data_IF_807396107546
#
_entry.id   IF_807396107546
#
_cell.length_a   1.000
_cell.length_b   1.000
_cell.length_c   1.000
_cell.angle_alpha   90.00
_cell.angle_beta   90.00
_cell.angle_gamma   90.00
#
_symmetry.space_group_name_H-M   'P 1'
#
loop_
_entity.id
_entity.type
_entity.pdbx_description
1 polymer ?
#
# COMPACT_ATOMS: atom_id res chain seq x y z
N UNK A 1 21.02 -2.71 20.25
CA UNK A 1 20.52 -3.19 18.77
C UNK A 1 20.19 -1.82 18.37
N UNK A 2 19.31 -0.85 19.00
CA UNK A 2 18.92 0.73 18.20
C UNK A 2 20.36 1.15 17.60
N UNK A 3 21.46 1.29 17.72
CA UNK A 3 22.32 2.42 16.97
C UNK A 3 22.71 1.81 15.53
N UNK A 4 22.80 0.24 15.69
CA UNK A 4 22.86 -0.30 14.74
C UNK A 4 21.94 0.38 13.05
N UNK A 5 20.65 0.33 13.77
CA UNK A 5 19.69 0.72 12.99
C UNK A 5 19.33 2.33 12.17
N UNK A 6 20.15 3.07 13.55
CA UNK A 6 20.20 4.52 13.10
C UNK A 6 21.16 4.66 11.80
N UNK A 7 22.48 4.06 12.46
CA UNK A 7 23.44 3.83 11.38
C UNK A 7 23.20 3.77 10.12
N UNK A 8 22.33 2.64 9.78
CA UNK A 8 22.12 1.94 8.49
C UNK A 8 21.25 2.80 7.73
N UNK A 9 19.77 3.53 8.47
CA UNK A 9 19.01 4.71 8.32
C UNK A 9 20.18 5.95 7.60
N UNK A 10 20.85 6.18 8.42
CA UNK A 10 21.35 7.36 8.23
C UNK A 10 22.31 6.88 6.35
N UNK A 11 23.06 5.82 6.74
CA UNK A 11 23.96 5.62 5.65
C UNK A 11 22.95 5.52 4.28
N UNK A 12 21.60 4.70 4.54
CA UNK A 12 21.00 4.58 3.44
C UNK A 12 20.64 5.68 2.86
N UNK A 13 19.59 6.93 3.28
CA UNK A 13 19.37 8.09 2.70
C UNK A 13 20.58 8.70 1.88
N UNK A 14 21.61 8.59 2.74
CA UNK A 14 23.57 9.20 1.52
C UNK A 14 23.75 8.90 0.67
N UNK A 15 23.22 7.65 0.20
CA UNK A 15 24.35 6.21 -0.64
C UNK A 15 25.53 6.39 0.01
N UNK A 16 25.53 5.99 1.60
CA UNK A 16 26.90 5.48 2.01
C UNK A 16 26.67 4.27 2.19
N UNK A 17 26.01 3.23 1.83
CA UNK A 17 25.77 1.77 2.20
C UNK A 17 27.33 1.09 1.32
N UNK A 18 27.79 -0.29 1.70
CA UNK A 18 28.80 -0.48 1.39
C UNK A 18 28.79 -1.57 -0.03
N UNK A 19 28.21 -0.65 -1.02
CA UNK A 19 27.98 -0.85 -2.32
C UNK A 19 29.65 -1.47 -2.89
N UNK A 20 29.39 -1.31 -4.05
CA UNK A 20 31.22 -2.00 -4.64
C UNK A 20 31.69 -0.57 -4.77
N UNK A 21 31.19 0.60 -5.61
CA UNK A 21 31.69 1.78 -5.64
C UNK A 21 31.50 2.65 -4.84
N UNK A 22 30.96 2.69 -3.61
CA UNK A 22 31.57 2.96 -2.49
C UNK A 22 32.61 2.18 -1.48
N UNK A 23 33.14 1.16 -1.98
CA UNK A 23 34.11 0.12 -0.88
C UNK A 23 34.98 0.54 -1.93
N UNK A 24 35.76 1.08 -3.07
CA UNK A 24 36.18 1.60 -3.79
C UNK A 24 36.57 3.11 -3.38
N UNK A 25 35.86 3.97 -3.42
CA UNK A 25 36.19 5.06 -2.95
C UNK A 25 36.56 5.16 -1.15
N UNK A 26 36.14 4.32 -0.42
CA UNK A 26 36.80 3.88 0.38
C UNK A 26 38.51 3.24 1.04
N UNK A 27 38.76 2.91 -0.29
CA UNK A 27 39.93 1.85 -0.76
C UNK A 27 40.10 0.89 0.24
N UNK A 28 38.85 0.15 0.34
CA UNK A 28 38.14 -1.22 0.30
C UNK A 28 38.45 -1.86 -0.28
N UNK A 29 38.23 -1.94 -1.70
CA UNK A 29 38.12 -2.73 -3.07
C UNK A 29 38.91 -1.73 -4.17
N UNK A 30 39.24 -2.33 -5.27
CA UNK A 30 39.83 -2.30 -6.54
C UNK A 30 38.60 -1.79 -7.26
N UNK A 31 37.69 -2.65 -7.39
CA UNK A 31 36.66 -2.92 -8.94
C UNK A 31 35.65 -2.49 -8.04
N UNK A 32 34.58 -1.46 -8.83
CA UNK A 32 33.47 -1.05 -8.18
C UNK A 32 31.91 -2.22 -9.00
N UNK A 33 32.92 -3.04 -10.06
CA UNK A 33 31.75 -4.02 -10.69
C UNK A 33 30.69 -4.54 -9.85
N UNK A 34 29.37 -4.50 -10.61
CA UNK A 34 28.71 -5.49 -9.97
C UNK A 34 28.47 -6.95 -10.45
N UNK A 35 28.38 -8.01 -9.39
CA UNK A 35 29.09 -9.35 -9.28
C UNK A 35 27.60 -10.00 -9.87
N UNK A 36 26.88 -9.39 -10.73
CA UNK A 36 25.80 -10.14 -11.50
C UNK A 36 25.84 -9.41 -12.66
N UNK A 37 25.70 -8.07 -13.26
CA UNK A 37 26.03 -8.05 -14.65
C UNK A 37 26.89 -6.80 -14.90
N UNK A 38 28.62 -7.10 -14.55
CA UNK A 38 29.52 -6.57 -14.38
C UNK A 38 29.56 -4.89 -14.69
N UNK A 39 28.24 -4.42 -14.60
CA UNK A 39 27.97 -2.52 -14.46
C UNK A 39 28.60 -2.18 -13.31
N UNK A 40 28.74 -0.65 -13.18
CA UNK A 40 29.15 -0.41 -11.98
C UNK A 40 27.78 -0.26 -10.85
N UNK A 41 28.60 -1.42 -9.90
CA UNK A 41 27.33 -1.38 -8.89
C UNK A 41 27.58 0.11 -7.39
N UNK A 42 26.63 0.88 -7.70
CA UNK A 42 26.13 2.20 -7.09
C UNK A 42 25.04 1.68 -6.02
N UNK A 43 24.46 2.18 -4.78
CA UNK A 43 23.20 1.77 -4.00
C UNK A 43 21.95 1.38 -5.45
N UNK A 44 21.86 2.71 -6.21
CA UNK A 44 20.90 2.67 -6.92
C UNK A 44 20.90 1.89 -8.15
N UNK A 45 21.56 1.53 -8.67
CA UNK A 45 22.26 0.01 -9.27
C UNK A 45 21.40 -1.38 -8.74
N UNK A 46 21.92 -1.78 -7.39
CA UNK A 46 21.47 -2.75 -6.95
C UNK A 46 19.87 -2.57 -6.22
N UNK A 47 19.59 -1.43 -6.24
CA UNK A 47 17.97 -1.43 -5.71
C UNK A 47 16.83 -1.24 -7.16
N UNK A 48 17.34 -0.75 -8.01
CA UNK A 48 16.42 -0.37 -9.23
C UNK A 48 16.62 -1.13 -10.77
N UNK A 49 18.29 -0.75 -10.81
CA UNK A 49 18.95 -0.94 -12.28
C UNK A 49 20.07 -1.96 -12.76
N UNK A 50 20.08 -3.05 -11.72
CA UNK A 50 20.48 -4.37 -12.62
C UNK A 50 19.86 -5.19 -13.36
N UNK A 51 20.22 -5.14 -14.62
CA UNK A 51 19.53 -5.81 -15.75
C UNK A 51 19.35 -7.27 -15.25
N UNK A 52 20.65 -8.24 -14.61
CA UNK A 52 20.21 -9.71 -14.50
C UNK A 52 19.68 -9.67 -12.76
N UNK A 53 19.76 -8.71 -12.18
CA UNK A 53 18.44 -8.92 -10.87
C UNK A 53 16.93 -8.63 -11.41
N UNK A 54 16.79 -8.02 -11.88
CA UNK A 54 15.68 -7.29 -12.77
C UNK A 54 14.96 -8.99 -13.60
N UNK A 55 15.90 -9.70 -14.05
CA UNK A 55 16.01 -11.11 -15.17
C UNK A 55 15.85 -12.55 -14.24
N UNK A 56 16.26 -11.83 -13.30
CA UNK A 56 15.86 -13.09 -12.28
C UNK A 56 14.89 -13.06 -11.37
N UNK A 57 14.06 -12.43 -11.72
CA UNK A 57 12.98 -11.97 -10.74
C UNK A 57 12.89 -11.35 -9.12
N UNK A 58 14.34 -10.46 -9.05
CA UNK A 58 14.40 -10.23 -7.91
C UNK A 58 13.63 -8.77 -7.08
N UNK A 59 13.13 -8.03 -8.13
CA UNK A 59 12.57 -7.04 -8.04
C UNK A 59 11.45 -7.55 -7.76
N UNK A 60 10.77 -8.67 -8.18
CA UNK A 60 9.77 -9.33 -8.32
C UNK A 60 9.57 -9.46 -6.44
N UNK A 61 10.61 -10.44 -6.22
CA UNK A 61 10.29 -11.20 -5.07
C UNK A 61 10.19 -10.07 -4.23
N UNK A 62 11.11 -8.67 -4.02
CA UNK A 62 11.49 -7.54 -2.99
C UNK A 62 10.02 -6.93 -3.33
N UNK A 63 8.97 -7.11 -3.87
CA UNK A 63 7.62 -5.91 -4.61
C UNK A 63 6.73 -6.88 -3.85
N UNK A 64 7.07 -8.35 -3.81
CA UNK A 64 5.97 -9.70 -3.49
C UNK A 64 5.89 -9.37 -1.79
N UNK A 65 7.40 -9.00 -1.41
CA UNK A 65 7.47 -9.41 -0.42
C UNK A 65 6.70 -8.09 0.56
N UNK A 66 7.39 -6.65 -0.24
CA UNK A 66 6.27 -5.55 0.81
C UNK A 66 5.03 -5.67 0.39
N UNK A 67 3.87 -6.07 -0.66
CA UNK A 67 2.95 -6.34 -1.11
C UNK A 67 2.52 -6.97 -0.15
N UNK A 68 2.83 -7.93 0.35
CA UNK A 68 2.41 -9.34 1.68
C UNK A 68 2.12 -8.49 3.15
N UNK A 69 3.46 -7.88 3.09
CA UNK A 69 3.26 -7.08 4.71
C UNK A 69 2.07 -5.92 4.43
N UNK A 70 1.62 -5.24 3.02
CA UNK A 70 0.43 -4.43 3.39
C UNK A 70 -0.05 -5.23 3.56
N UNK A 71 -0.64 -5.99 2.58
CA UNK A 71 -2.17 -7.44 2.41
C UNK A 71 -2.72 -7.89 3.87
N UNK A 72 -0.89 -7.76 4.78
CA UNK A 72 -1.31 -8.42 6.45
C UNK A 72 -1.93 -6.86 7.00
N UNK A 73 -1.50 -6.03 7.23
CA UNK A 73 -1.90 -4.73 7.71
C UNK A 73 -3.10 -4.35 7.37
N UNK A 74 -3.98 -4.40 5.82
CA UNK A 74 -5.00 -4.04 5.98
C UNK A 74 -6.07 -5.28 6.32
N UNK A 75 -5.29 -6.03 6.63
CA UNK A 75 -6.32 -7.45 7.17
C UNK A 75 -6.49 -7.01 8.17
N UNK A 76 -5.81 -6.87 9.25
CA UNK A 76 -5.61 -5.83 10.56
C UNK A 76 -6.67 -5.12 10.42
N UNK A 77 -6.36 -3.90 9.96
CA UNK A 77 -7.23 -2.59 9.76
C UNK A 77 -8.79 -2.77 9.64
N UNK A 78 -8.90 -4.15 8.72
CA UNK A 78 -10.41 -4.47 8.48
C UNK A 78 -11.16 -5.00 9.28
N UNK A 79 -10.45 -6.01 10.16
CA UNK A 79 -11.22 -6.49 11.58
C UNK A 79 -11.21 -4.83 12.84
N UNK A 80 -10.16 -4.58 12.45
CA UNK A 80 -10.79 -3.45 13.52
C UNK A 80 -11.11 -1.99 13.22
N UNK A 81 -12.12 -2.30 12.26
CA UNK A 81 -13.13 -1.43 11.44
C UNK A 81 -14.34 -1.24 12.65
N UNK A 82 -14.62 -0.18 12.81
CA UNK A 82 -16.00 0.35 13.47
C UNK A 82 -16.83 0.76 13.08
N UNK A 83 -18.37 -0.02 13.00
CA UNK A 83 -19.43 0.36 12.60
C UNK A 83 -19.79 1.17 13.18
N UNK A 84 -20.65 1.85 12.15
CA UNK A 84 -21.47 3.47 13.23
C UNK A 84 -22.48 2.36 14.31
N UNK A 85 -22.54 2.21 15.24
CA UNK A 85 -23.39 1.98 16.46
C UNK A 85 -24.35 3.65 16.28
N UNK A 86 -25.44 2.77 16.00
CA UNK A 86 -26.84 4.02 16.53
C UNK A 86 -27.07 3.84 17.60
N UNK A 87 -26.91 4.66 18.88
CA UNK A 87 -27.43 5.28 20.17
C UNK A 87 -28.86 5.77 19.99
N UNK A 88 -29.46 5.08 20.28
CA UNK A 88 -31.05 5.39 20.69
C UNK A 88 -30.63 6.33 21.26
N UNK A 89 -30.94 7.66 21.53
CA UNK A 89 -30.92 8.87 22.35
C UNK A 89 -32.08 8.61 22.96
N UNK A 90 -31.81 7.88 24.52
CA UNK A 90 -33.62 7.64 25.48
C UNK A 90 -33.36 8.99 26.60
N UNK A 91 -34.47 10.08 26.51
CA UNK A 91 -34.67 10.71 27.55
C UNK A 91 -35.58 10.01 28.33
N UNK A 92 -34.99 10.28 29.48
CA UNK A 92 -35.84 10.28 30.44
C UNK A 92 -36.11 11.74 31.86
N UNK A 93 -37.53 11.21 31.96
CA UNK A 93 -38.14 12.51 32.82
C UNK A 93 -37.31 12.37 34.49
N UNK A 94 -37.42 13.17 35.56
CA UNK A 94 -36.82 13.08 36.74
C UNK A 94 -37.90 12.17 37.66
N UNK A 95 -38.83 12.04 36.89
CA UNK A 95 -39.21 10.97 37.51
C UNK A 95 -40.42 9.55 37.00
N UNK A 96 -39.22 9.27 36.08
CA UNK A 96 -39.47 7.87 35.70
C UNK A 96 -40.90 7.56 34.64
N UNK A 97 -41.96 8.38 35.11
CA UNK A 97 -43.43 7.97 34.23
C UNK A 97 -43.51 8.00 32.86
N UNK A 98 -42.61 8.81 31.89
CA UNK A 98 -42.61 8.71 30.89
C UNK A 98 -41.66 8.82 29.98
N UNK A 99 -41.00 7.89 29.04
CA UNK A 99 -39.96 8.22 27.88
C UNK A 99 -40.48 8.23 26.61
N UNK A 100 -39.34 9.13 26.31
CA UNK A 100 -39.78 9.62 24.77
C UNK A 100 -38.47 8.99 23.92
N UNK A 101 -38.87 8.33 22.98
CA UNK A 101 -37.98 7.79 22.01
C UNK A 101 -37.62 9.27 21.00
N UNK A 102 -36.57 9.63 21.72
CA UNK A 102 -35.80 10.40 20.90
C UNK A 102 -35.56 9.96 19.27
N UNK A 103 -35.72 11.18 18.31
CA UNK A 103 -34.49 10.24 17.01
C UNK A 103 -33.39 9.97 17.32
N UNK A 104 -33.02 8.33 16.56
CA UNK A 104 -31.79 8.33 16.36
C UNK A 104 -30.63 9.22 16.05
N UNK A 105 -30.07 10.03 16.77
CA UNK A 105 -29.09 11.07 16.72
C UNK A 105 -27.82 10.08 15.96
N UNK A 106 -27.01 10.38 14.37
CA UNK A 106 -25.69 9.45 14.39
C UNK A 106 -24.63 10.25 15.00
N UNK A 107 -24.42 9.84 16.75
CA UNK A 107 -22.80 9.87 16.38
C UNK A 107 -22.77 10.10 15.42
N UNK A 108 -22.15 10.97 15.20
CA UNK A 108 -20.39 10.94 14.62
C UNK A 108 -19.36 10.53 14.94
N UNK A 109 -19.35 9.38 14.75
CA UNK A 109 -18.01 8.36 15.04
C UNK A 109 -17.42 8.75 14.16
N UNK A 110 -16.32 9.28 14.94
CA UNK A 110 -14.55 10.29 14.04
C UNK A 110 -14.47 8.86 13.51
N UNK A 111 -13.90 9.51 12.19
CA UNK A 111 -14.07 8.17 11.19
C UNK A 111 -12.22 7.84 11.54
N UNK A 112 -12.43 7.05 11.99
CA UNK A 112 -10.70 6.55 12.51
C UNK A 112 -9.64 5.95 11.31
N UNK A 113 -10.35 5.31 10.20
CA UNK A 113 -9.56 4.71 9.44
C UNK A 113 -10.30 5.16 7.95
N UNK A 114 -9.96 4.85 6.98
CA UNK A 114 -10.56 4.20 5.46
C UNK A 114 -11.23 3.81 5.23
N UNK A 115 -11.18 2.89 6.13
CA UNK A 115 -11.77 1.62 6.05
C UNK A 115 -13.45 1.41 6.63
N UNK A 116 -13.37 2.25 7.89
CA UNK A 116 -14.84 2.61 8.74
C UNK A 116 -15.96 2.87 7.84
N UNK A 117 -16.68 2.75 8.67
CA UNK A 117 -17.97 2.86 8.10
C UNK A 117 -18.76 1.09 7.08
N UNK A 118 -18.33 0.08 7.30
CA UNK A 118 -18.04 -0.68 6.55
C UNK A 118 -17.67 -2.22 7.08
N UNK A 119 -18.03 -2.44 7.09
CA UNK A 119 -17.54 -4.38 7.41
C UNK A 119 -17.43 -5.14 6.19
N UNK A 120 -18.02 -5.37 5.02
CA UNK A 120 -18.18 -6.10 3.81
C UNK A 120 -17.02 -6.07 2.90
N UNK A 121 -15.63 -5.36 3.34
CA UNK A 121 -14.67 -5.45 2.61
C UNK A 121 -14.00 -6.87 2.09
N UNK A 122 -13.80 -6.48 1.06
CA UNK A 122 -13.36 -7.92 0.19
C UNK A 122 -12.06 -6.84 -0.62
N UNK A 123 -10.94 -8.30 0.03
CA UNK A 123 -9.50 -7.42 -0.89
C UNK A 123 -9.26 -8.19 -1.57
N UNK A 124 -7.87 -8.29 -2.29
CA UNK A 124 -7.23 -9.27 -3.35
C UNK A 124 -5.95 -8.23 -3.23
N UNK A 125 -4.79 -9.09 -3.54
CA UNK A 125 -3.73 -8.78 -3.98
C UNK A 125 -2.91 -9.07 -5.07
N UNK A 126 -2.19 -8.55 -6.24
CA UNK A 126 -1.71 -9.31 -7.52
C UNK A 126 -0.38 -9.83 -6.66
N UNK A 127 -0.77 -11.20 -5.90
CA UNK A 127 0.24 -11.99 -5.28
C UNK A 127 -0.04 -13.14 -6.08
N UNK A 128 0.92 -13.82 -6.26
CA UNK A 128 0.95 -15.35 -6.96
C UNK A 128 -0.29 -16.54 -5.71
N UNK A 129 -0.46 -16.33 -4.86
CA UNK A 129 -0.74 -16.46 -3.85
C UNK A 129 -2.38 -16.37 -3.40
N UNK A 130 -2.70 -15.22 -4.03
CA UNK A 130 -4.38 -14.16 -4.12
C UNK A 130 -4.47 -15.04 -5.07
N UNK A 131 -6.12 -15.24 -4.94
CA UNK A 131 -7.00 -15.78 -6.44
C UNK A 131 -7.44 -14.49 -7.39
N UNK A 132 -7.83 -14.58 -7.70
CA UNK A 132 -8.36 -13.44 -9.14
C UNK A 132 -8.83 -12.41 -8.81
N UNK A 133 -8.03 -10.96 -9.03
CA UNK A 133 -9.34 -9.67 -8.29
C UNK A 133 -10.48 -9.76 -8.82
N UNK A 134 -11.50 -9.16 -7.66
CA UNK A 134 -13.08 -8.48 -8.21
C UNK A 134 -13.17 -7.98 -9.50
N UNK A 135 -14.52 -9.10 -9.37
CA UNK A 135 -14.85 -9.13 -11.05
C UNK A 135 -15.46 -7.70 -11.26
N UNK A 136 -15.47 -6.50 -11.05
CA UNK A 136 -15.20 -5.40 -11.19
C UNK A 136 -14.01 -4.55 -11.65
N UNK A 137 -12.93 -5.24 -11.51
CA UNK A 137 -11.71 -5.05 -12.32
C UNK A 137 -11.80 -6.13 -13.19
N UNK A 138 -11.65 -7.04 -13.18
CA UNK A 138 -11.40 -8.00 -14.46
C UNK A 138 -11.83 -7.25 -15.47
N UNK A 139 -13.04 -6.69 -15.90
CA UNK A 139 -12.85 -5.89 -16.80
C UNK A 139 -12.04 -4.93 -17.51
N UNK A 140 -11.79 -3.96 -16.59
CA UNK A 140 -10.55 -3.44 -16.80
C UNK A 140 -9.10 -4.12 -17.58
N UNK A 141 -8.79 -5.53 -17.59
CA UNK A 141 -7.84 -6.00 -17.90
C UNK A 141 -6.43 -5.18 -17.41
N UNK A 142 -6.54 -4.77 -16.60
CA UNK A 142 -5.58 -4.24 -15.62
C UNK A 142 -5.60 -4.78 -13.98
N UNK A 143 -4.50 -4.83 -13.50
CA UNK A 143 -4.15 -5.64 -12.21
C UNK A 143 -3.44 -4.67 -10.98
N UNK A 144 -3.84 -3.76 -10.51
CA UNK A 144 -3.83 -3.11 -9.10
C UNK A 144 -2.67 -4.05 -8.61
N UNK A 145 -1.76 -3.44 -7.82
CA UNK A 145 -1.18 -4.20 -7.14
C UNK A 145 -2.51 -4.95 -5.53
N UNK A 146 -2.89 -4.07 -4.68
CA UNK A 146 -3.87 -4.48 -3.97
C UNK A 146 -5.34 -3.37 -4.43
N UNK A 147 -6.46 -4.03 -4.54
CA UNK A 147 -7.71 -3.79 -4.76
C UNK A 147 -8.75 -3.90 -3.60
N UNK A 148 -9.44 -3.19 -2.86
CA UNK A 148 -10.87 -3.02 -1.68
C UNK A 148 -11.58 -2.68 -2.10
N UNK A 149 -12.84 -3.69 -2.36
CA UNK A 149 -13.96 -3.03 -2.90
C UNK A 149 -15.03 -3.63 -1.79
N UNK A 150 -16.38 -2.36 -1.64
CA UNK A 150 -17.38 -2.87 -0.73
C UNK A 150 -18.38 -2.54 -1.24
N UNK A 151 -19.56 -4.30 -1.48
CA UNK A 151 -20.40 -4.17 -2.26
C UNK A 151 -21.72 -3.13 -1.77
N UNK A 152 -21.69 -3.11 -0.27
CA UNK A 152 -22.81 -2.23 0.39
C UNK A 152 -22.91 -1.04 0.60
N UNK A 153 -21.60 0.09 0.50
CA UNK A 153 -21.06 1.12 0.68
C UNK A 153 -20.61 1.68 -0.83
N UNK A 154 -20.76 0.98 -2.00
CA UNK A 154 -20.51 0.49 -3.51
C UNK A 154 -18.83 1.83 -3.04
N UNK A 155 -17.89 1.38 -2.49
CA UNK A 155 -16.65 1.89 -2.58
C UNK A 155 -15.42 0.54 -3.36
N UNK A 156 -14.50 1.44 -4.15
CA UNK A 156 -13.20 0.71 -4.46
C UNK A 156 -12.46 1.41 -4.24
N UNK A 157 -10.94 0.79 -3.66
CA UNK A 157 -10.11 1.56 -3.26
C UNK A 157 -8.83 0.72 -3.78
N UNK A 158 -8.21 1.46 -4.56
CA UNK A 158 -6.83 0.78 -5.40
C UNK A 158 -5.64 0.96 -5.07
N UNK A 159 -4.47 0.75 -4.46
CA UNK A 159 -3.32 0.80 -4.06
C UNK A 159 -2.32 0.19 -5.32
N UNK A 160 -1.61 0.96 -5.84
CA UNK A 160 -0.22 0.55 -6.58
C UNK A 160 0.86 0.90 -5.82
N UNK A 161 1.70 -0.26 -5.81
CA UNK A 161 2.86 0.20 -5.35
C UNK A 161 4.12 0.79 -6.74
N UNK A 162 5.00 1.70 -6.29
CA UNK A 162 6.06 1.76 -7.02
C UNK A 162 7.36 2.04 -6.35
N UNK A 163 8.21 1.42 -6.55
CA UNK A 163 9.86 1.61 -5.31
C UNK A 163 10.66 2.18 -6.33
N UNK A 164 10.50 2.94 -7.28
CA UNK A 164 11.56 4.19 -7.96
C UNK A 164 12.93 4.17 -6.89
N UNK A 165 13.73 4.55 -7.76
CA UNK A 165 14.97 5.47 -6.88
C UNK A 165 14.68 6.98 -7.26
N UNK A 166 15.41 7.77 -5.83
CA UNK A 166 14.46 8.86 -5.48
C UNK A 166 14.32 10.24 -6.25
N UNK A 167 15.78 9.89 -7.65
CA UNK A 167 15.24 11.06 -8.62
C UNK A 167 14.17 10.70 -9.60
N UNK A 168 13.68 9.31 -9.57
CA UNK A 168 12.73 9.27 -10.85
C UNK A 168 11.29 9.02 -10.08
N UNK A 169 10.95 9.49 -8.71
CA UNK A 169 9.74 9.32 -7.49
C UNK A 169 8.89 9.54 -8.21
N UNK A 170 8.71 11.01 -8.91
CA UNK A 170 7.35 12.21 -9.52
C UNK A 170 7.05 11.63 -10.48
N UNK A 171 7.95 10.89 -11.61
CA UNK A 171 7.69 10.73 -13.11
C UNK A 171 7.24 9.16 -12.89
N UNK A 172 7.65 8.34 -11.99
CA UNK A 172 6.57 6.90 -12.07
C UNK A 172 5.46 6.81 -11.26
N UNK A 173 5.58 8.26 -10.25
CA UNK A 173 4.15 8.25 -9.72
C UNK A 173 2.83 8.72 -10.47
N UNK A 174 3.16 9.91 -11.67
CA UNK A 174 2.39 10.35 -12.57
C UNK A 174 2.25 9.14 -13.64
N UNK A 175 3.40 8.32 -13.83
CA UNK A 175 3.11 7.48 -15.16
C UNK A 175 2.25 6.55 -14.31
N UNK A 176 2.28 5.99 -13.71
CA UNK A 176 1.10 5.29 -12.36
C UNK A 176 0.07 5.40 -12.73
N UNK A 177 -0.47 7.02 -12.11
CA UNK A 177 -1.34 7.20 -12.19
C UNK A 177 -2.16 7.68 -13.47
N UNK A 178 -1.47 7.85 -14.48
CA UNK A 178 -2.07 8.06 -15.97
C UNK A 178 -2.97 7.04 -16.27
N UNK A 179 -1.64 5.61 -16.14
CA UNK A 179 -2.22 3.94 -16.45
C UNK A 179 -3.26 3.82 -15.58
N UNK A 180 -3.45 4.33 -14.73
CA UNK A 180 -4.71 3.59 -14.09
C UNK A 180 -5.90 4.89 -13.80
N UNK A 181 -6.03 5.99 -14.03
CA UNK A 181 -7.02 6.79 -14.44
C UNK A 181 -8.02 6.87 -15.38
N UNK A 182 -7.72 5.31 -16.13
CA UNK A 182 -8.98 5.31 -16.79
C UNK A 182 -9.72 3.79 -16.38
N UNK A 183 -9.07 3.61 -15.46
CA UNK A 183 -9.79 2.48 -14.96
C UNK A 183 -10.83 2.27 -13.87
N UNK A 184 -11.03 3.29 -13.42
CA UNK A 184 -11.71 4.50 -12.37
C UNK A 184 -13.08 4.74 -13.19
N UNK A 185 -12.73 4.91 -14.67
CA UNK A 185 -14.36 5.67 -15.20
C UNK A 185 -15.31 4.38 -15.56
N UNK A 186 -14.71 2.99 -15.46
CA UNK A 186 -16.18 1.89 -15.50
C UNK A 186 -16.65 1.89 -14.26
N UNK A 187 -15.78 1.47 -12.92
CA UNK A 187 -16.96 1.30 -12.18
C UNK A 187 -17.56 2.91 -11.33
N UNK A 188 -17.08 4.04 -11.60
CA UNK A 188 -17.51 5.13 -11.59
C UNK A 188 -18.98 5.20 -12.71
N UNK A 189 -19.15 4.66 -13.74
CA UNK A 189 -20.31 4.15 -14.47
C UNK A 189 -21.13 3.33 -13.87
N UNK A 190 -20.75 2.48 -13.06
CA UNK A 190 -21.53 1.35 -12.31
C UNK A 190 -22.04 1.81 -11.24
N UNK A 191 -21.77 3.08 -10.51
CA UNK A 191 -22.42 3.31 -9.34
C UNK A 191 -21.43 3.26 -8.25
N UNK A 192 -20.10 3.24 -8.12
CA UNK A 192 -19.22 3.06 -7.04
C UNK A 192 -18.49 4.46 -7.12
#
# INVERSE_FOLDING_TARGET
MAPLRISFLIRSVYDLLPSNANLVRWGKKEDPTCPLCQGRQTTEHVLSSCKIALSQGRYTWRHNRVLQELAAIISTAKEETTLPKTKALIFTTERGAKSWHGRPVRTTNQIKCLLDGCDDWDDSADLPECDSHPSIIKETRLRPDIVMHSASTQQLITVELIVPYENSMEEAHIYKREKYLNMTKEPENAGY
#
